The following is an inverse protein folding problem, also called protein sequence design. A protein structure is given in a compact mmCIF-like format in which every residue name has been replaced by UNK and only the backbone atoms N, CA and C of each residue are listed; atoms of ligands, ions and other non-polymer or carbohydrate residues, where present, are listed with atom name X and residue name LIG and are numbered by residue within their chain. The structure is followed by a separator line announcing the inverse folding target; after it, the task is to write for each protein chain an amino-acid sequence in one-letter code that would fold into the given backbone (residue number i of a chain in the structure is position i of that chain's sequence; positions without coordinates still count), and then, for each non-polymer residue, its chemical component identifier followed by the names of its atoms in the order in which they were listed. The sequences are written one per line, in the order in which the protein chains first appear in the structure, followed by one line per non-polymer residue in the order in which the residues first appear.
data_IF_058842607773
#
_entry.id   IF_058842607773
#
_cell.length_a   1.000
_cell.length_b   1.000
_cell.length_c   1.000
_cell.angle_alpha   90.00
_cell.angle_beta   90.00
_cell.angle_gamma   90.00
#
_symmetry.space_group_name_H-M   'P 1'
#
loop_
_entity.id
_entity.type
_entity.pdbx_description
1 polymer ?
#
# COMPACT_ATOMS: atom_id res chain seq x y z
N UNK A 1 -14.16 -25.19 -49.96
CA UNK A 1 -15.43 -26.18 -50.94
C UNK A 1 -15.50 -27.14 -49.72
N UNK A 2 -16.65 -26.96 -49.05
CA UNK A 2 -17.78 -28.21 -48.64
C UNK A 2 -17.38 -29.16 -47.43
N UNK A 3 -18.02 -28.36 -46.28
CA UNK A 3 -17.92 -28.80 -45.15
C UNK A 3 -19.13 -30.48 -45.14
N UNK A 4 -19.02 -31.49 -44.57
CA UNK A 4 -18.86 -32.78 -44.89
C UNK A 4 -19.11 -33.25 -43.05
N UNK A 5 -20.14 -33.13 -42.74
CA UNK A 5 -20.94 -33.72 -41.67
C UNK A 5 -21.12 -34.88 -41.46
N UNK A 6 -20.31 -35.81 -41.06
CA UNK A 6 -20.24 -37.45 -41.08
C UNK A 6 -21.01 -37.52 -39.64
N UNK A 7 -21.64 -38.19 -39.36
CA UNK A 7 -22.56 -38.19 -38.16
C UNK A 7 -22.47 -39.69 -37.08
N UNK A 8 -21.05 -40.26 -37.38
CA UNK A 8 -20.68 -41.05 -36.65
C UNK A 8 -19.60 -41.32 -36.26
N UNK A 9 -18.91 -40.41 -35.77
CA UNK A 9 -17.87 -40.56 -34.38
C UNK A 9 -18.19 -40.89 -33.43
N UNK A 10 -17.59 -42.12 -32.64
CA UNK A 10 -17.44 -42.27 -31.87
C UNK A 10 -16.36 -41.67 -31.11
N UNK A 11 -16.23 -39.91 -30.26
CA UNK A 11 -14.61 -39.94 -29.97
C UNK A 11 -14.11 -40.92 -28.74
N UNK A 12 -13.21 -41.57 -29.45
CA UNK A 12 -12.41 -42.44 -28.19
C UNK A 12 -11.81 -41.59 -27.27
N UNK A 13 -11.42 -41.05 -26.40
CA UNK A 13 -10.92 -40.61 -25.73
C UNK A 13 -9.56 -41.25 -25.16
N UNK A 14 -8.71 -41.48 -25.62
CA UNK A 14 -7.46 -41.77 -25.27
C UNK A 14 -6.79 -40.86 -23.88
N UNK A 15 -7.34 -41.82 -22.91
CA UNK A 15 -7.09 -40.95 -21.74
C UNK A 15 -5.10 -40.35 -21.47
N UNK A 16 -4.71 -39.41 -21.35
CA UNK A 16 -3.63 -38.99 -21.37
C UNK A 16 -2.96 -39.87 -19.72
N UNK A 17 -1.46 -39.87 -20.00
CA UNK A 17 -0.66 -40.58 -18.97
C UNK A 17 -1.12 -39.45 -17.66
N UNK A 18 -1.25 -38.65 -17.79
CA UNK A 18 -1.61 -37.42 -16.56
C UNK A 18 -3.19 -37.42 -16.16
N UNK A 19 -3.88 -38.07 -17.48
CA UNK A 19 -5.41 -37.68 -16.55
C UNK A 19 -5.50 -39.22 -16.31
N UNK A 20 -4.36 -40.12 -16.14
CA UNK A 20 -4.41 -41.49 -15.57
C UNK A 20 -4.10 -41.03 -14.20
N UNK A 21 -3.05 -40.65 -14.12
CA UNK A 21 -2.61 -39.69 -13.04
C UNK A 21 -3.53 -39.20 -11.89
N UNK A 22 -4.00 -38.74 -12.21
CA UNK A 22 -4.97 -37.82 -11.76
C UNK A 22 -6.52 -38.22 -11.22
N UNK A 23 -7.00 -39.70 -12.05
CA UNK A 23 -7.97 -40.48 -11.12
C UNK A 23 -7.03 -41.55 -10.69
N UNK A 24 -5.72 -42.03 -10.30
CA UNK A 24 -5.10 -42.82 -9.28
C UNK A 24 -4.93 -41.58 -8.34
N UNK A 25 -4.16 -40.59 -7.88
CA UNK A 25 -4.32 -39.70 -6.84
C UNK A 25 -6.02 -38.85 -6.42
N UNK A 26 -7.18 -39.13 -7.10
CA UNK A 26 -8.37 -38.86 -6.83
C UNK A 26 -8.65 -39.37 -5.14
N UNK A 27 -9.21 -38.33 -4.39
CA UNK A 27 -9.59 -38.44 -2.95
C UNK A 27 -10.42 -40.00 -2.52
N UNK A 28 -11.32 -40.18 -3.80
CA UNK A 28 -11.72 -41.90 -3.60
C UNK A 28 -11.04 -43.08 -3.32
N UNK A 29 -9.72 -43.36 -3.79
CA UNK A 29 -8.40 -44.20 -3.40
C UNK A 29 -8.10 -44.31 -3.06
N UNK A 30 -7.79 -43.01 -1.90
CA UNK A 30 -6.81 -43.03 -0.35
C UNK A 30 -7.78 -44.24 0.35
N UNK A 31 -9.23 -44.65 0.67
CA UNK A 31 -9.77 -45.49 1.34
C UNK A 31 -9.52 -47.21 0.57
N UNK A 32 -9.06 -47.80 -0.18
CA UNK A 32 -9.36 -48.44 -0.55
C UNK A 32 -7.70 -49.61 -0.49
N UNK A 33 -6.65 -48.84 -0.14
CA UNK A 33 -5.17 -49.76 -0.07
C UNK A 33 -5.23 -49.65 1.18
N UNK A 34 -4.98 -51.30 1.91
CA UNK A 34 -5.16 -51.94 3.12
C UNK A 34 -3.48 -51.60 3.62
N UNK A 35 -3.06 -51.29 2.71
CA UNK A 35 -1.35 -51.64 3.23
C UNK A 35 -0.37 -49.90 2.97
N UNK A 36 -0.76 -48.97 2.84
CA UNK A 36 -0.48 -47.14 2.56
C UNK A 36 -0.34 -47.17 3.92
N UNK A 37 1.19 -47.08 4.53
CA UNK A 37 1.45 -46.42 6.06
C UNK A 37 1.50 -44.78 5.67
N UNK A 38 0.89 -44.49 6.50
CA UNK A 38 1.04 -42.83 6.64
C UNK A 38 2.56 -42.33 6.25
N UNK A 39 2.63 -42.17 4.54
CA UNK A 39 3.96 -41.29 4.83
C UNK A 39 3.18 -39.95 3.85
N UNK A 40 3.83 -38.99 5.53
CA UNK A 40 3.69 -37.34 5.19
C UNK A 40 3.65 -37.16 4.14
N UNK A 41 2.33 -36.66 3.31
CA UNK A 41 2.36 -36.08 2.13
C UNK A 41 3.11 -34.73 2.16
N UNK A 42 4.14 -34.64 1.73
CA UNK A 42 4.95 -32.95 1.46
C UNK A 42 3.91 -32.80 0.41
N UNK A 43 2.98 -31.86 0.92
CA UNK A 43 2.47 -31.02 0.08
C UNK A 43 2.72 -29.49 0.47
N UNK A 44 4.34 -29.62 -0.35
CA UNK A 44 4.31 -27.84 0.14
C UNK A 44 3.66 -26.78 -0.98
N UNK A 45 2.42 -26.26 -0.28
CA UNK A 45 1.28 -25.77 -0.52
C UNK A 45 2.22 -24.31 -0.87
N UNK A 46 3.18 -23.99 -0.87
CA UNK A 46 3.87 -22.59 -0.85
C UNK A 46 5.29 -23.34 -2.02
N UNK A 47 4.94 -21.94 -3.15
CA UNK A 47 6.36 -22.45 -4.23
C UNK A 47 7.74 -21.95 -3.15
N UNK A 48 8.52 -22.47 -3.92
CA UNK A 48 10.33 -21.75 -3.71
C UNK A 48 10.43 -20.36 -3.46
N UNK A 49 10.22 -19.15 -3.11
CA UNK A 49 10.83 -18.13 -2.61
C UNK A 49 8.76 -17.28 -2.37
N UNK A 50 7.80 -17.98 -2.40
CA UNK A 50 6.28 -17.05 -1.81
C UNK A 50 6.34 -16.74 -0.09
N UNK A 51 7.05 -17.50 0.41
CA UNK A 51 7.05 -17.18 1.80
C UNK A 51 8.87 -17.12 2.44
N UNK A 52 8.81 -16.01 3.78
CA UNK A 52 9.97 -16.16 4.11
C UNK A 52 9.85 -16.24 5.95
N UNK A 53 10.85 -17.52 6.53
CA UNK A 53 10.58 -17.16 7.76
C UNK A 53 11.37 -16.14 8.67
N UNK A 54 10.95 -15.97 8.97
CA UNK A 54 11.49 -14.79 10.33
C UNK A 54 11.04 -14.91 11.97
N UNK A 55 12.15 -14.49 12.82
CA UNK A 55 12.55 -15.33 13.94
C UNK A 55 12.09 -13.76 14.82
N UNK A 56 10.92 -13.70 15.94
CA UNK A 56 10.58 -12.37 16.51
C UNK A 56 11.76 -12.04 17.66
N UNK A 57 12.29 -11.14 17.18
CA UNK A 57 13.51 -10.89 18.44
C UNK A 57 13.07 -10.63 20.26
N UNK A 58 11.75 -10.68 20.14
CA UNK A 58 10.83 -9.66 21.35
C UNK A 58 10.21 -11.37 22.10
N UNK A 59 9.84 -12.20 21.08
CA UNK A 59 9.61 -13.57 22.09
C UNK A 59 10.02 -14.71 21.54
N UNK A 60 11.19 -14.84 19.99
CA UNK A 60 11.27 -15.89 19.50
C UNK A 60 10.53 -16.65 18.73
N UNK A 61 9.27 -16.15 18.46
CA UNK A 61 8.35 -16.95 17.55
C UNK A 61 8.54 -16.72 16.07
N UNK A 62 8.27 -17.87 15.55
CA UNK A 62 8.34 -17.80 14.17
C UNK A 62 7.39 -17.28 13.34
N UNK A 63 7.67 -16.32 12.25
CA UNK A 63 6.56 -15.62 11.97
C UNK A 63 7.04 -16.16 10.30
N UNK A 64 6.10 -16.39 9.44
CA UNK A 64 5.86 -16.96 8.00
C UNK A 64 5.31 -15.49 7.25
N UNK A 65 6.25 -15.09 6.42
CA UNK A 65 6.03 -13.70 5.81
C UNK A 65 6.22 -13.89 4.33
N UNK A 66 5.47 -13.04 3.37
CA UNK A 66 5.97 -12.85 2.18
C UNK A 66 7.72 -12.25 1.99
N UNK A 67 8.03 -12.28 0.66
CA UNK A 67 9.35 -11.97 0.71
C UNK A 67 9.22 -10.25 0.86
N UNK A 68 8.22 -9.22 0.48
CA UNK A 68 7.93 -7.99 0.10
C UNK A 68 7.45 -7.47 1.60
N UNK A 69 7.45 -8.37 2.36
CA UNK A 69 6.75 -7.52 3.68
C UNK A 69 8.12 -6.84 4.55
N UNK A 70 7.97 -5.99 4.29
CA UNK A 70 9.05 -4.80 5.27
C UNK A 70 8.50 -5.28 6.79
N UNK A 71 7.37 -4.66 7.18
CA UNK A 71 7.19 -4.65 8.43
C UNK A 71 5.80 -5.83 8.46
N UNK A 72 5.59 -6.57 9.96
CA UNK A 72 4.82 -7.08 10.32
C UNK A 72 4.48 -7.12 12.03
N UNK A 73 3.17 -7.20 12.33
CA UNK A 73 3.12 -7.51 13.68
C UNK A 73 2.61 -8.89 13.90
N UNK A 74 3.80 -9.45 15.27
CA UNK A 74 4.17 -10.59 15.49
C UNK A 74 2.21 -11.06 16.40
N UNK A 75 2.44 -12.01 15.29
CA UNK A 75 0.70 -12.76 16.49
C UNK A 75 0.80 -13.16 17.53
N UNK A 76 2.10 -13.52 18.11
CA UNK A 76 2.17 -14.52 19.18
C UNK A 76 2.73 -13.24 20.34
N UNK A 77 3.22 -11.89 20.31
CA UNK A 77 3.77 -11.06 21.55
C UNK A 77 2.95 -9.64 21.08
N UNK A 78 2.14 -9.05 20.01
CA UNK A 78 1.46 -8.52 19.39
C UNK A 78 2.75 -6.75 18.99
N UNK A 79 3.78 -7.76 19.07
CA UNK A 79 4.84 -6.13 18.94
C UNK A 79 5.39 -6.24 17.25
N UNK A 80 5.35 -4.93 16.79
CA UNK A 80 5.89 -4.78 15.63
C UNK A 80 7.06 -5.13 15.38
N UNK A 81 7.15 -5.98 14.48
CA UNK A 81 8.49 -6.14 13.50
C UNK A 81 9.01 -5.61 12.21
N UNK A 82 9.92 -4.83 12.12
CA UNK A 82 10.67 -4.43 11.15
C UNK A 82 12.19 -5.80 10.24
N UNK A 83 11.32 -6.20 9.48
CA UNK A 83 12.31 -6.82 8.53
C UNK A 83 13.89 -6.46 7.94
N UNK A 84 14.73 -6.35 8.99
CA UNK A 84 15.99 -5.46 8.25
C UNK A 84 16.47 -6.00 7.57
N UNK A 85 16.95 -7.28 7.15
CA UNK A 85 17.23 -8.37 6.22
C UNK A 85 16.14 -7.47 5.03
N UNK A 86 15.47 -7.31 4.90
CA UNK A 86 14.56 -6.92 3.31
C UNK A 86 14.83 -5.40 3.26
N UNK A 87 14.97 -4.58 4.26
CA UNK A 87 15.99 -3.13 3.72
C UNK A 87 17.67 -3.12 4.24
N UNK A 88 18.55 -3.98 2.87
CA UNK A 88 19.17 -4.24 2.25
C UNK A 88 19.38 -4.31 1.14
N UNK A 89 20.08 -3.64 0.14
CA UNK A 89 20.55 -3.30 -1.26
C UNK A 89 19.59 -2.22 -2.27
N UNK A 90 18.72 -2.66 -3.36
CA UNK A 90 18.08 -1.93 -4.24
C UNK A 90 16.87 -1.71 -3.17
N UNK A 91 16.32 -2.49 -2.18
CA UNK A 91 14.73 -2.04 -1.85
C UNK A 91 15.25 -0.91 -0.53
N UNK A 92 16.12 -0.73 -0.17
CA UNK A 92 17.02 0.12 0.88
C UNK A 92 16.08 1.60 0.64
N UNK A 93 15.42 2.22 1.52
CA UNK A 93 15.25 3.70 1.48
C UNK A 93 16.27 4.88 1.60
N UNK A 94 16.33 5.31 0.76
CA UNK A 94 17.10 6.89 0.92
C UNK A 94 17.34 7.75 1.86
N UNK A 95 16.04 7.44 2.23
CA UNK A 95 15.87 8.94 3.25
C UNK A 95 14.57 8.35 4.42
N UNK A 96 15.05 8.92 5.54
CA UNK A 96 13.60 8.46 6.84
C UNK A 96 13.67 9.83 7.29
N UNK A 97 12.00 9.84 8.06
CA UNK A 97 12.09 11.08 9.21
C UNK A 97 11.87 9.85 10.55
N UNK A 98 12.93 10.54 11.24
CA UNK A 98 12.90 9.62 12.28
C UNK A 98 11.90 9.98 13.48
N UNK A 99 11.57 9.10 13.86
CA UNK A 99 10.76 9.52 15.68
C UNK A 99 11.61 10.50 16.49
N UNK A 100 10.52 11.87 16.93
CA UNK A 100 11.62 12.20 17.57
C UNK A 100 10.79 12.29 19.01
N UNK A 101 9.47 12.10 19.21
CA UNK A 101 9.28 11.52 20.27
C UNK A 101 8.96 9.92 20.84
N UNK A 102 9.46 9.92 22.22
CA UNK A 102 9.04 8.35 22.51
C UNK A 102 7.82 8.00 22.45
N UNK A 103 7.30 6.43 22.96
CA UNK A 103 6.28 6.00 23.36
C UNK A 103 5.42 6.12 24.17
N UNK A 104 6.11 6.97 25.50
CA UNK A 104 5.70 7.78 26.66
C UNK A 104 4.94 8.94 26.22
N UNK A 105 5.59 9.57 25.51
CA UNK A 105 5.44 11.04 24.97
C UNK A 105 4.30 11.13 24.49
N UNK A 106 4.29 10.22 23.32
CA UNK A 106 3.25 9.80 22.46
C UNK A 106 1.98 9.54 23.17
N UNK A 107 2.15 8.51 24.42
CA UNK A 107 0.70 8.29 25.01
C UNK A 107 0.30 9.43 25.77
N UNK A 108 0.95 10.34 26.35
CA UNK A 108 0.77 11.45 27.23
C UNK A 108 -0.06 12.79 26.42
N UNK A 109 0.48 12.45 24.95
CA UNK A 109 0.10 13.51 23.90
C UNK A 109 -1.48 13.35 23.53
N UNK A 110 -1.61 11.75 23.12
CA UNK A 110 -2.63 11.06 22.71
C UNK A 110 -3.81 11.54 24.01
N UNK A 111 -3.78 11.03 25.62
CA UNK A 111 -4.21 11.26 26.04
C UNK A 111 -5.04 12.94 26.81
N UNK A 112 -3.85 14.19 26.16
CA UNK A 112 -4.04 15.31 26.29
C UNK A 112 -5.25 15.73 24.99
N UNK A 113 -5.27 15.36 23.89
CA UNK A 113 -5.61 15.53 22.88
C UNK A 113 -7.21 14.61 23.37
N UNK A 114 -7.56 13.75 23.48
CA UNK A 114 -8.32 13.19 24.12
C UNK A 114 -9.32 13.78 24.63
N UNK A 115 -8.80 14.41 26.21
CA UNK A 115 -9.19 15.16 27.11
C UNK A 115 -9.83 16.95 26.62
N UNK A 116 -9.33 17.01 26.14
CA UNK A 116 -10.23 18.17 25.00
C UNK A 116 -11.38 17.84 23.80
N UNK A 117 -11.63 16.41 23.42
CA UNK A 117 -12.61 16.31 22.72
C UNK A 117 -13.74 15.99 23.68
N UNK A 118 -14.66 17.44 23.81
CA UNK A 118 -15.78 17.59 23.93
C UNK A 118 -17.03 16.05 23.50
N UNK A 119 -16.25 15.20 22.49
CA UNK A 119 -17.20 14.32 22.09
C UNK A 119 -16.76 12.91 22.60
N UNK A 120 -15.53 12.92 23.19
CA UNK A 120 -14.78 11.53 23.26
C UNK A 120 -15.53 10.19 24.34
N UNK A 121 -15.71 9.41 23.63
CA UNK A 121 -15.94 8.27 24.40
C UNK A 121 -15.46 8.26 25.68
N UNK A 122 -15.93 7.69 26.65
CA UNK A 122 -15.12 7.32 28.07
C UNK A 122 -14.03 6.34 27.48
N UNK A 123 -14.83 5.36 27.25
CA UNK A 123 -13.70 4.07 26.69
C UNK A 123 -12.75 4.06 25.95
N UNK A 124 -12.55 5.13 24.86
CA UNK A 124 -11.22 5.74 24.42
C UNK A 124 -10.18 5.68 25.00
N UNK A 125 -10.42 5.80 26.38
CA UNK A 125 -8.81 6.26 27.16
C UNK A 125 -8.49 5.06 27.75
N UNK A 126 -9.24 4.31 27.49
CA UNK A 126 -8.75 2.77 28.46
C UNK A 126 -7.01 2.66 28.12
N UNK A 127 -6.35 2.19 29.55
CA UNK A 127 -5.33 1.76 29.63
C UNK A 127 -4.95 0.99 28.69
N UNK A 128 -5.41 0.01 27.87
CA UNK A 128 -5.01 -0.90 27.14
C UNK A 128 -4.47 -0.74 25.66
N UNK A 129 -5.70 0.15 25.02
CA UNK A 129 -5.48 1.26 24.03
C UNK A 129 -4.65 1.75 23.73
N UNK A 130 -4.44 2.76 25.17
CA UNK A 130 -3.35 3.80 25.12
C UNK A 130 -1.82 3.06 24.90
N UNK A 131 -1.33 1.96 25.65
CA UNK A 131 -0.61 1.06 26.00
C UNK A 131 -0.53 0.46 24.25
N UNK A 132 -1.45 0.12 23.37
CA UNK A 132 -1.41 -0.16 22.06
C UNK A 132 -0.54 0.95 20.92
N UNK A 133 -0.50 1.93 21.53
CA UNK A 133 -0.03 3.03 20.49
C UNK A 133 1.51 2.46 20.15
N UNK A 134 1.46 2.40 18.21
CA UNK A 134 2.44 1.66 18.05
C UNK A 134 3.41 2.78 16.57
N UNK A 135 4.15 3.19 16.74
CA UNK A 135 4.87 3.98 15.48
C UNK A 135 4.71 2.58 14.03
N UNK A 136 4.63 3.45 12.80
CA UNK A 136 4.91 2.62 11.33
C UNK A 136 5.25 3.70 10.31
N UNK A 137 6.09 2.99 10.37
CA UNK A 137 7.07 3.27 8.82
C UNK A 137 6.37 3.13 7.85
N UNK A 138 6.27 4.31 7.60
CA UNK A 138 5.60 3.97 5.43
C UNK A 138 6.21 4.27 4.23
N UNK A 139 6.31 3.45 3.20
CA UNK A 139 7.19 3.87 2.26
C UNK A 139 6.39 4.80 1.50
N UNK A 140 7.36 5.91 0.91
CA UNK A 140 6.96 6.96 -0.34
C UNK A 140 7.74 6.82 -1.33
N UNK A 141 7.44 7.23 -2.48
CA UNK A 141 8.27 7.81 -3.78
C UNK A 141 8.20 9.55 -3.25
N UNK A 142 9.41 9.83 -3.52
CA UNK A 142 9.34 11.75 -3.41
C UNK A 142 10.09 11.62 -5.39
N UNK A 143 8.90 12.31 -6.07
CA UNK A 143 9.09 12.99 -7.14
C UNK A 143 9.61 14.20 -6.83
N UNK A 144 10.71 14.54 -8.13
CA UNK A 144 10.87 15.89 -8.48
C UNK A 144 10.29 16.24 -10.10
N UNK A 145 9.62 17.20 -9.93
CA UNK A 145 8.66 16.91 -11.25
C UNK A 145 8.93 18.54 -11.74
N UNK A 146 9.36 18.98 -12.94
CA UNK A 146 10.13 20.03 -13.28
C UNK A 146 9.12 19.79 -14.77
N UNK A 147 8.31 21.20 -15.63
CA UNK A 147 7.12 21.08 -16.46
C UNK A 147 7.41 22.84 -16.92
N UNK A 148 6.99 22.90 -17.98
CA UNK A 148 6.71 24.10 -18.86
C UNK A 148 5.35 24.43 -19.29
N UNK A 149 4.61 24.81 -18.73
CA UNK A 149 3.20 25.16 -19.46
C UNK A 149 3.24 26.79 -20.57
N UNK A 150 2.39 26.95 -21.07
CA UNK A 150 2.07 27.98 -22.18
C UNK A 150 0.66 28.28 -22.65
N UNK A 151 0.28 28.52 -22.17
CA UNK A 151 -1.84 29.49 -22.31
C UNK A 151 -1.72 30.56 -22.92
N UNK A 152 -2.37 30.01 -24.37
CA UNK A 152 -3.02 31.17 -25.06
C UNK A 152 -4.48 31.45 -24.96
N UNK A 153 -4.73 32.03 -24.82
CA UNK A 153 -6.99 32.26 -24.72
C UNK A 153 -6.82 33.65 -25.14
N UNK A 154 -8.20 33.87 -26.11
CA UNK A 154 -8.94 35.00 -26.18
C UNK A 154 -9.77 35.14 -24.80
N UNK A 155 -9.63 36.42 -23.93
CA UNK A 155 -10.32 37.16 -23.20
C UNK A 155 -10.89 38.04 -23.62
N UNK A 156 -11.98 38.07 -22.57
CA UNK A 156 -13.08 39.76 -22.96
C UNK A 156 -12.96 40.09 -21.76
N UNK A 157 -13.33 41.57 -22.35
CA UNK A 157 -13.48 42.55 -20.71
C UNK A 157 -14.73 42.79 -21.08
N UNK A 158 -15.99 42.97 -20.07
CA UNK A 158 -17.27 43.31 -20.34
C UNK A 158 -16.98 44.21 -19.36
N UNK A 159 -17.60 45.79 -19.71
CA UNK A 159 -18.00 47.05 -18.99
C UNK A 159 -19.53 47.52 -19.27
N UNK A 160 -20.69 47.63 -18.59
CA UNK A 160 -21.72 47.95 -18.58
C UNK A 160 -22.09 48.90 -17.96
N UNK A 161 -22.65 49.91 -18.17
CA UNK A 161 -23.15 51.45 -17.72
C UNK A 161 -23.93 52.10 -18.62
N UNK A 162 -24.22 52.31 -17.39
CA UNK A 162 -25.75 52.82 -17.50
C UNK A 162 -25.33 54.82 -18.22
N UNK A 163 -26.40 54.87 -19.03
CA UNK A 163 -26.42 56.73 -19.38
C UNK A 163 -27.61 56.50 -19.81
N UNK A 164 -28.52 58.16 -19.10
CA UNK A 164 -29.63 58.50 -19.41
C UNK A 164 -30.71 56.81 -19.14
N UNK A 165 -31.38 56.74 -20.20
CA UNK A 165 -32.41 55.94 -20.34
C UNK A 165 -31.83 54.14 -20.78
N UNK A 166 -31.12 54.79 -21.29
CA UNK A 166 -29.54 53.42 -22.18
C UNK A 166 -29.00 53.00 -20.73
N UNK A 167 -28.54 51.35 -21.14
CA UNK A 167 -27.94 50.67 -20.94
C UNK A 167 -27.18 50.57 -21.64
N UNK A 168 -25.34 50.66 -22.01
CA UNK A 168 -24.55 50.15 -22.57
C UNK A 168 -23.65 49.28 -22.39
N UNK A 169 -23.45 48.20 -22.64
CA UNK A 169 -22.24 46.97 -23.16
C UNK A 169 -21.21 46.87 -23.25
N UNK A 170 -19.98 47.43 -23.57
CA UNK A 170 -18.67 47.38 -23.88
C UNK A 170 -18.26 46.06 -23.61
N UNK A 171 -18.05 45.13 -24.83
CA UNK A 171 -16.92 43.91 -24.59
C UNK A 171 -15.83 44.27 -25.51
N UNK A 172 -14.45 44.42 -24.76
CA UNK A 172 -12.99 43.91 -25.42
C UNK A 172 -12.46 43.14 -25.72
N UNK A 173 -11.94 42.68 -26.87
CA UNK A 173 -11.68 41.10 -26.75
C UNK A 173 -9.59 41.94 -26.80
N UNK A 174 -9.21 40.91 -26.03
CA UNK A 174 -7.76 40.66 -25.82
C UNK A 174 -7.06 39.13 -26.30
N UNK A 175 -6.15 38.90 -27.23
CA UNK A 175 -5.58 37.97 -27.55
C UNK A 175 -4.13 38.03 -25.45
N UNK A 176 -4.57 36.88 -25.19
CA UNK A 176 -3.89 36.63 -23.90
C UNK A 176 -2.69 35.72 -23.97
N UNK A 177 -1.34 36.14 -23.85
CA UNK A 177 -0.38 34.50 -23.87
C UNK A 177 0.66 35.00 -22.64
N UNK A 178 0.43 33.39 -21.85
CA UNK A 178 0.84 33.49 -20.69
C UNK A 178 2.40 32.26 -20.79
N UNK A 179 3.15 32.03 -19.97
CA UNK A 179 4.07 31.19 -19.94
C UNK A 179 4.59 31.02 -18.50
N UNK A 180 4.19 29.36 -18.16
CA UNK A 180 4.97 29.06 -16.90
C UNK A 180 5.64 28.03 -16.60
N UNK A 181 6.74 28.37 -15.60
CA UNK A 181 7.26 27.32 -15.54
C UNK A 181 6.92 27.10 -14.25
N UNK A 182 7.33 25.77 -14.14
CA UNK A 182 6.48 24.96 -13.46
C UNK A 182 7.48 23.70 -12.11
N UNK A 183 8.36 24.07 -11.03
CA UNK A 183 9.56 23.58 -10.47
C UNK A 183 8.39 22.94 -9.10
N UNK A 184 8.16 21.50 -8.68
CA UNK A 184 8.09 20.86 -7.87
C UNK A 184 9.13 19.92 -7.78
N UNK A 185 9.39 20.10 -6.00
CA UNK A 185 9.80 18.94 -5.44
C UNK A 185 10.08 18.56 -4.26
N UNK A 186 10.19 16.91 -4.43
CA UNK A 186 9.87 15.97 -3.66
C UNK A 186 8.03 15.84 -2.78
N UNK A 187 7.44 15.50 -4.22
CA UNK A 187 6.08 15.41 -4.07
C UNK A 187 5.49 13.76 -3.61
N UNK A 188 5.37 13.68 -2.20
CA UNK A 188 5.18 12.36 -2.09
C UNK A 188 4.15 11.60 -3.16
N UNK A 189 4.35 10.46 -2.93
CA UNK A 189 3.34 9.16 -3.67
C UNK A 189 4.07 8.19 -2.89
N UNK A 190 2.26 7.47 -2.39
CA UNK A 190 2.88 6.86 -1.15
C UNK A 190 2.73 5.14 -2.12
N UNK A 191 3.66 4.42 -1.53
CA UNK A 191 4.12 2.71 -1.86
C UNK A 191 3.60 2.19 -1.77
N UNK A 192 2.41 1.89 -0.46
CA UNK A 192 2.15 0.99 0.32
C UNK A 192 0.35 0.37 -0.46
N UNK A 193 0.20 -0.59 -0.97
CA UNK A 193 -1.00 -0.61 -1.46
C UNK A 193 -1.96 -1.17 0.04
N UNK A 194 -1.14 -1.34 1.10
CA UNK A 194 -2.21 -1.85 2.28
C UNK A 194 -2.91 -0.44 3.38
N UNK A 195 -2.14 0.26 3.38
CA UNK A 195 -3.46 1.98 3.26
C UNK A 195 -3.91 2.45 2.19
N UNK A 196 -4.85 2.94 2.78
CA UNK A 196 -6.13 3.49 2.14
C UNK A 196 -5.60 5.14 1.54
N UNK A 197 -5.64 5.43 0.24
CA UNK A 197 -5.32 6.55 0.05
C UNK A 197 -5.64 7.73 0.35
N UNK A 198 -6.92 7.76 0.48
CA UNK A 198 -8.07 8.72 1.50
C UNK A 198 -7.59 9.42 3.05
N UNK A 199 -7.02 7.87 3.61
CA UNK A 199 -6.34 8.25 4.74
C UNK A 199 -4.96 8.67 4.91
N UNK A 200 -4.20 8.49 3.63
CA UNK A 200 -3.07 9.00 3.50
C UNK A 200 -3.03 10.23 3.30
N UNK A 201 -3.78 10.91 2.55
CA UNK A 201 -4.23 12.49 1.86
C UNK A 201 -4.46 13.37 3.12
N UNK A 202 -4.89 12.96 4.12
CA UNK A 202 -5.79 13.88 5.78
C UNK A 202 -3.89 13.98 6.64
N UNK A 203 -3.29 12.88 6.36
CA UNK A 203 -2.08 12.83 7.11
C UNK A 203 -0.88 13.91 6.54
N UNK A 204 -1.13 14.28 5.11
CA UNK A 204 -0.43 15.39 4.79
C UNK A 204 -0.76 16.86 5.50
N UNK A 205 -0.14 17.75 5.07
CA UNK A 205 1.64 17.72 4.66
C UNK A 205 2.47 17.39 6.02
N UNK A 206 3.37 16.50 5.65
CA UNK A 206 4.96 16.15 6.07
C UNK A 206 6.01 16.85 6.05
N UNK A 207 6.13 16.99 7.87
CA UNK A 207 7.14 17.74 7.63
C UNK A 207 8.63 17.23 7.03
N UNK A 208 9.39 17.86 6.22
CA UNK A 208 10.45 17.79 5.03
C UNK A 208 11.90 17.84 5.88
N UNK A 209 11.84 18.96 7.07
CA UNK A 209 12.85 19.42 7.96
C UNK A 209 13.24 18.37 8.85
N UNK A 210 12.92 17.65 8.69
CA UNK A 210 13.85 15.89 9.33
C UNK A 210 13.93 14.78 8.49
N UNK A 211 14.08 15.51 7.46
CA UNK A 211 14.33 14.16 6.50
C UNK A 211 15.91 13.80 6.36
N UNK A 212 16.34 12.83 7.16
CA UNK A 212 17.42 12.40 6.91
C UNK A 212 18.14 10.89 6.58
N UNK A 213 19.39 11.02 6.07
CA UNK A 213 19.72 9.66 5.27
C UNK A 213 19.30 8.79 5.94
N UNK A 214 18.93 7.69 5.35
CA UNK A 214 18.61 6.62 5.85
C UNK A 214 19.59 5.70 6.76
N UNK A 215 19.11 5.05 8.22
CA UNK A 215 20.34 4.18 8.88
C UNK A 215 19.49 3.45 9.30
N UNK A 216 19.80 2.42 9.77
CA UNK A 216 19.19 1.20 10.63
C UNK A 216 18.24 1.45 11.48
N UNK A 217 19.51 2.22 12.65
CA UNK A 217 18.56 2.74 13.90
C UNK A 217 17.64 3.46 14.15
N UNK A 218 17.55 4.44 12.92
CA UNK A 218 15.82 4.77 12.99
C UNK A 218 14.96 4.16 12.95
N UNK A 219 15.21 2.88 12.78
CA UNK A 219 13.74 1.73 12.63
C UNK A 219 13.74 1.42 14.16
N UNK A 220 14.84 1.18 15.08
CA UNK A 220 14.59 0.77 16.69
C UNK A 220 13.98 1.34 17.42
#
# INVERSE_FOLDING_TARGET
MRAFLNEDETIHYEADDDDINAKNSGFENDYSNPNHGDDQSQHSTFHENEAHEYHCNNCGAVLITEVNTTATTCGFCGAGVVLSDRLTGNLAPSKVVPFTINKEQAQEAFKKWCRKGRLTPNDFMTADRIKNITGLYVPFWLYDMNGRGEAEATCTRVRTYSDADWIYTETKYYNVYRKVDLNYSRIPCDASRKMEDGMMDKLEPYEYNGLKDFNMPYLA
#
